data_IF_913969205366
#
_entry.id   IF_913969205366
#
_cell.length_a   1.000
_cell.length_b   1.000
_cell.length_c   1.000
_cell.angle_alpha   90.00
_cell.angle_beta   90.00
_cell.angle_gamma   90.00
#
_symmetry.space_group_name_H-M   'P 1'
#
loop_
_entity.id
_entity.type
_entity.pdbx_description
1 polymer ?
#
# COMPACT_ATOMS: atom_id res chain seq x y z
N UNK A 1 21.14 0.29 12.38
CA UNK A 1 20.69 0.08 12.70
C UNK A 1 22.16 -0.86 13.19
N UNK A 2 22.03 -2.04 14.78
CA UNK A 2 23.44 -3.13 14.40
C UNK A 2 22.75 -4.19 15.59
N UNK A 3 23.37 -5.13 15.54
CA UNK A 3 22.77 -6.36 15.99
C UNK A 3 23.90 -6.99 16.85
N UNK A 4 23.58 -7.04 18.09
CA UNK A 4 24.45 -8.14 19.08
C UNK A 4 24.48 -9.75 18.56
N UNK A 5 25.57 -10.46 18.34
CA UNK A 5 26.02 -12.00 18.31
C UNK A 5 26.67 -12.25 19.35
N UNK A 6 25.89 -13.42 19.73
CA UNK A 6 26.50 -14.31 20.79
C UNK A 6 28.00 -14.44 20.63
N UNK A 7 29.08 -15.28 21.31
CA UNK A 7 30.48 -15.55 21.61
C UNK A 7 30.92 -16.33 19.63
N UNK A 8 29.80 -17.20 20.35
CA UNK A 8 29.97 -17.93 18.51
C UNK A 8 29.48 -17.34 17.39
N UNK A 9 29.39 -15.91 17.31
CA UNK A 9 28.56 -15.38 16.47
C UNK A 9 27.71 -16.59 15.27
N UNK A 10 26.83 -17.46 15.98
CA UNK A 10 25.79 -17.70 15.47
C UNK A 10 24.43 -17.54 15.66
N UNK A 11 24.00 -17.10 16.84
CA UNK A 11 22.73 -16.50 17.43
C UNK A 11 22.79 -15.16 17.32
N UNK A 12 21.22 -14.43 17.31
CA UNK A 12 21.31 -12.99 17.44
C UNK A 12 20.79 -12.58 18.90
N UNK A 13 21.14 -11.75 19.62
CA UNK A 13 20.64 -11.54 20.64
C UNK A 13 19.99 -10.74 20.95
N UNK A 14 20.73 -9.57 20.37
CA UNK A 14 20.30 -8.20 20.19
C UNK A 14 20.18 -7.66 18.98
N UNK A 15 18.66 -6.80 18.83
CA UNK A 15 19.02 -6.09 17.53
C UNK A 15 18.55 -4.39 18.39
N UNK A 16 19.47 -3.59 17.74
CA UNK A 16 19.81 -2.75 18.59
C UNK A 16 19.59 -1.51 17.33
N UNK A 17 18.84 -0.88 18.11
CA UNK A 17 17.92 0.37 17.26
C UNK A 17 18.41 1.45 17.38
N UNK A 18 18.38 1.86 18.74
CA UNK A 18 18.75 2.87 19.63
C UNK A 18 20.46 2.67 19.83
N UNK A 19 21.09 3.66 19.41
CA UNK A 19 22.39 3.78 19.54
C UNK A 19 22.44 3.93 21.25
N UNK A 20 23.25 3.42 21.95
CA UNK A 20 23.24 4.03 23.41
C UNK A 20 24.54 3.16 24.11
N UNK A 21 25.17 3.52 25.23
CA UNK A 21 26.08 2.85 25.98
C UNK A 21 25.53 1.25 25.85
N UNK A 22 26.24 0.54 26.06
CA UNK A 22 25.91 -0.82 26.21
C UNK A 22 27.18 -2.43 27.39
N UNK A 23 26.09 -3.18 27.92
CA UNK A 23 26.77 -3.60 28.54
C UNK A 23 27.24 -5.11 27.63
N UNK A 24 28.45 -5.35 27.00
CA UNK A 24 29.31 -6.62 26.45
C UNK A 24 29.92 -7.65 27.29
N UNK A 25 29.85 -8.60 27.68
CA UNK A 25 30.46 -9.40 28.28
C UNK A 25 31.44 -9.37 29.65
N UNK A 26 30.21 -7.92 29.84
CA UNK A 26 30.35 -7.67 31.51
C UNK A 26 31.48 -6.42 31.27
N UNK A 27 32.20 -5.85 29.81
CA UNK A 27 31.96 -4.60 29.81
C UNK A 27 31.39 -3.59 29.52
N UNK A 28 31.52 -2.17 30.16
CA UNK A 28 30.43 -1.31 29.76
C UNK A 28 31.07 -0.87 28.48
N UNK A 29 30.77 -0.68 27.55
CA UNK A 29 31.06 0.09 26.14
C UNK A 29 30.02 1.12 25.67
N UNK A 30 31.29 2.53 25.64
CA UNK A 30 30.34 4.05 25.50
C UNK A 30 29.35 4.19 24.07
N UNK A 31 28.39 4.94 24.02
CA UNK A 31 27.81 5.03 22.56
C UNK A 31 28.68 5.03 21.43
N UNK A 32 29.73 5.44 21.66
CA UNK A 32 30.86 5.88 20.63
C UNK A 32 31.64 4.96 19.48
N UNK A 33 31.04 3.27 20.21
CA UNK A 33 31.41 2.20 19.96
C UNK A 33 30.61 2.08 18.61
N UNK A 34 30.06 2.81 18.50
CA UNK A 34 28.85 2.69 17.04
C UNK A 34 29.37 3.95 16.08
N UNK A 35 29.94 4.41 16.01
CA UNK A 35 30.49 5.91 15.39
C UNK A 35 31.92 5.74 15.09
N UNK A 36 32.77 5.49 16.20
CA UNK A 36 34.50 5.77 16.36
C UNK A 36 35.10 4.38 15.90
N UNK A 37 34.45 3.53 16.36
CA UNK A 37 35.40 1.99 16.16
C UNK A 37 35.26 1.46 14.38
N UNK A 38 36.00 1.04 14.24
CA UNK A 38 35.97 -0.18 13.32
C UNK A 38 35.08 -1.40 13.19
N UNK A 39 34.73 -1.86 11.89
CA UNK A 39 33.46 -2.73 11.55
C UNK A 39 35.19 -4.43 12.44
N UNK A 40 36.04 -3.88 11.83
CA UNK A 40 36.53 -5.26 12.97
C UNK A 40 37.11 -5.39 14.65
N UNK A 41 37.02 -4.21 15.00
CA UNK A 41 36.75 -3.80 16.33
C UNK A 41 35.24 -4.32 16.90
N UNK A 42 34.14 -3.81 16.58
CA UNK A 42 32.88 -4.08 16.39
C UNK A 42 32.51 -5.66 16.66
N UNK A 43 33.18 -6.55 15.27
CA UNK A 43 32.73 -7.38 15.07
C UNK A 43 33.58 -8.08 16.14
N UNK A 44 34.99 -8.37 16.91
CA UNK A 44 35.46 -8.86 18.12
C UNK A 44 34.60 -8.93 18.96
N UNK A 45 34.26 -7.95 19.43
CA UNK A 45 32.59 -7.90 20.84
C UNK A 45 31.57 -8.96 20.24
N UNK A 46 31.14 -8.97 19.05
CA UNK A 46 29.92 -9.54 18.09
C UNK A 46 29.10 -8.56 18.31
N UNK A 47 29.16 -7.06 18.11
CA UNK A 47 28.46 -6.40 17.26
C UNK A 47 28.58 -6.31 15.64
N UNK A 48 27.67 -6.26 14.85
CA UNK A 48 27.62 -6.24 13.54
C UNK A 48 26.34 -5.19 13.10
N UNK A 49 26.61 -5.07 11.95
CA UNK A 49 25.83 -3.69 11.31
C UNK A 49 24.83 -4.61 10.63
N UNK A 50 23.60 -4.16 10.74
CA UNK A 50 22.24 -4.62 9.98
C UNK A 50 22.22 -4.33 8.75
N UNK A 51 21.88 -4.74 7.24
CA UNK A 51 21.59 -4.57 6.28
C UNK A 51 20.34 -4.78 5.68
N UNK A 52 19.65 -4.16 5.22
CA UNK A 52 18.08 -4.71 4.59
C UNK A 52 18.25 -4.95 3.36
N UNK A 53 17.65 -6.29 3.15
CA UNK A 53 17.18 -6.84 2.23
C UNK A 53 15.60 -6.84 1.92
N UNK A 54 15.12 -6.43 0.19
CA UNK A 54 13.74 -6.28 0.13
C UNK A 54 13.47 -4.83 0.30
N UNK A 55 12.31 -4.58 -0.67
CA UNK A 55 11.09 -3.80 -0.53
C UNK A 55 9.55 -3.96 0.51
N UNK A 56 9.29 -2.98 0.94
CA UNK A 56 8.04 -3.09 1.07
C UNK A 56 7.16 -3.23 -0.09
N UNK A 57 6.23 -3.93 0.34
CA UNK A 57 4.87 -4.46 -0.47
C UNK A 57 3.90 -2.98 -0.19
N UNK A 58 3.11 -3.21 -1.65
CA UNK A 58 2.28 -1.77 -1.42
C UNK A 58 1.12 -2.28 -0.61
N UNK A 59 1.40 -2.20 0.89
CA UNK A 59 0.39 -1.84 2.05
C UNK A 59 -1.41 -1.43 1.52
N UNK A 60 -1.79 -0.72 0.31
CA UNK A 60 -3.05 -1.15 -0.20
C UNK A 60 -3.42 -2.27 0.19
N UNK A 61 -2.54 -3.31 -0.68
CA UNK A 61 -3.10 -4.68 -1.28
C UNK A 61 -2.58 -6.26 -0.63
N UNK A 62 -1.48 -5.83 0.24
CA UNK A 62 -0.72 -6.74 0.86
C UNK A 62 -0.74 -6.54 2.75
N UNK A 63 -0.57 -7.61 3.31
CA UNK A 63 -0.11 -7.49 4.55
C UNK A 63 1.14 -8.29 4.60
N UNK A 64 2.41 -7.75 4.97
CA UNK A 64 3.26 -8.07 5.19
C UNK A 64 3.69 -9.11 6.57
N UNK A 65 4.94 -9.81 6.09
CA UNK A 65 5.44 -10.39 7.05
C UNK A 65 5.79 -9.46 7.81
N UNK A 66 6.29 -9.65 9.39
CA UNK A 66 7.06 -9.08 10.10
C UNK A 66 8.50 -9.34 9.50
N UNK A 67 9.37 -8.77 9.92
CA UNK A 67 10.83 -8.46 9.11
C UNK A 67 11.99 -9.99 9.90
N UNK A 68 12.19 -10.48 8.98
CA UNK A 68 12.94 -11.70 9.02
C UNK A 68 14.36 -11.20 9.65
N UNK A 69 15.18 -11.91 10.84
CA UNK A 69 16.58 -11.47 10.95
C UNK A 69 17.41 -12.43 10.29
N UNK A 70 18.60 -12.51 9.79
CA UNK A 70 19.99 -13.70 9.22
C UNK A 70 20.87 -13.72 9.81
N UNK A 71 21.65 -14.17 10.18
CA UNK A 71 23.25 -13.76 9.93
C UNK A 71 23.82 -14.16 8.54
N UNK A 72 24.12 -13.00 8.37
CA UNK A 72 25.41 -12.96 7.03
C UNK A 72 25.97 -14.56 7.10
N UNK A 73 26.57 -15.22 5.55
CA UNK A 73 27.50 -16.78 6.08
C UNK A 73 28.93 -16.43 6.65
N UNK A 74 29.44 -15.28 6.25
CA UNK A 74 30.94 -14.68 6.79
C UNK A 74 30.41 -13.89 8.22
N UNK A 75 29.60 -13.83 8.65
CA UNK A 75 29.29 -13.80 10.22
C UNK A 75 29.56 -11.93 10.53
N UNK A 76 29.74 -11.56 9.26
CA UNK A 76 30.29 -9.76 9.35
C UNK A 76 29.11 -8.80 9.32
N UNK A 77 27.77 -9.18 9.37
CA UNK A 77 26.77 -8.39 9.12
C UNK A 77 24.97 -9.84 9.46
N UNK A 78 24.11 -8.76 9.90
CA UNK A 78 23.12 -9.20 10.17
C UNK A 78 22.33 -8.84 8.87
N UNK A 79 21.12 -9.92 8.27
CA UNK A 79 20.79 -9.21 6.87
C UNK A 79 19.03 -9.38 7.94
N UNK A 80 18.52 -7.94 7.38
CA UNK A 80 17.25 -7.73 7.67
C UNK A 80 16.31 -7.93 6.44
N UNK A 81 15.44 -9.19 6.39
CA UNK A 81 14.53 -9.15 5.11
C UNK A 81 13.57 -8.55 5.73
N UNK A 82 12.71 -7.66 4.36
CA UNK A 82 11.44 -6.55 4.35
C UNK A 82 10.69 -7.24 3.39
N UNK A 83 9.29 -7.31 2.93
CA UNK A 83 8.20 -6.92 2.06
C UNK A 83 8.89 -8.50 1.70
N UNK A 84 8.73 -9.26 2.74
CA UNK A 84 7.84 -10.74 2.18
C UNK A 84 6.36 -11.11 2.75
N UNK A 85 5.27 -11.13 1.70
CA UNK A 85 4.03 -10.72 1.26
C UNK A 85 3.67 -12.14 2.85
N UNK A 86 2.38 -11.63 3.53
CA UNK A 86 1.62 -12.79 4.33
C UNK A 86 0.73 -13.14 3.55
N UNK A 87 -0.35 -12.24 3.53
CA UNK A 87 -1.42 -12.30 2.80
C UNK A 87 -2.29 -10.98 2.03
N UNK A 88 -3.03 -11.79 1.25
CA UNK A 88 -3.74 -10.45 0.58
C UNK A 88 -4.34 -9.61 1.45
N UNK A 89 -5.12 -8.52 0.99
CA UNK A 89 -6.49 -8.11 1.87
C UNK A 89 -7.40 -8.77 1.55
N UNK A 90 -8.66 -8.64 1.94
CA UNK A 90 -9.77 -9.27 1.62
C UNK A 90 -10.43 -8.24 0.27
N UNK A 91 -10.60 -8.68 -1.03
CA UNK A 91 -11.42 -8.37 -1.46
C UNK A 91 -12.77 -7.86 -1.41
N UNK A 92 -13.08 -9.16 -0.91
CA UNK A 92 -14.74 -9.00 -0.30
C UNK A 92 -14.91 -8.55 0.74
N UNK A 93 -16.08 -8.38 1.17
CA UNK A 93 -16.78 -8.09 2.69
C UNK A 93 -16.67 -8.99 3.60
N UNK A 94 -15.76 -9.04 4.68
CA UNK A 94 -15.99 -10.34 5.10
C UNK A 94 -16.90 -10.20 6.90
N UNK A 95 -17.53 -11.22 7.36
CA UNK A 95 -18.19 -11.00 8.24
C UNK A 95 -17.47 -11.55 9.87
N UNK A 96 -16.76 -10.67 10.86
CA UNK A 96 -16.37 -10.89 11.77
C UNK A 96 -17.18 -10.80 12.73
N UNK A 97 -16.77 -11.94 14.10
CA UNK A 97 -17.42 -11.55 15.45
C UNK A 97 -16.63 -11.19 16.44
N UNK A 98 -16.70 -10.30 16.77
CA UNK A 98 -15.84 -9.66 17.69
C UNK A 98 -15.63 -10.67 19.03
N UNK A 99 -14.82 -10.20 19.99
CA UNK A 99 -14.73 -10.98 21.40
C UNK A 99 -15.93 -10.92 22.29
N UNK A 100 -16.68 -9.60 21.91
CA UNK A 100 -18.09 -9.96 23.00
C UNK A 100 -19.03 -10.45 21.76
N UNK A 101 -18.90 -11.34 20.69
CA UNK A 101 -20.28 -11.61 20.05
C UNK A 101 -20.68 -11.05 18.81
N UNK A 102 -20.28 -9.74 18.95
CA UNK A 102 -20.98 -8.86 17.99
C UNK A 102 -20.72 -9.10 16.48
N UNK A 103 -21.29 -9.27 15.61
CA UNK A 103 -21.06 -9.04 14.59
C UNK A 103 -20.27 -7.83 13.75
N UNK A 104 -19.68 -7.70 13.36
CA UNK A 104 -19.04 -6.80 12.20
C UNK A 104 -18.79 -7.31 10.87
N UNK A 105 -18.82 -6.29 10.21
CA UNK A 105 -18.23 -6.35 8.98
C UNK A 105 -17.24 -5.28 8.42
N UNK A 106 -16.23 -6.36 8.33
CA UNK A 106 -14.86 -5.36 7.56
C UNK A 106 -15.26 -5.58 5.93
N UNK A 107 -15.12 -4.31 5.77
CA UNK A 107 -15.08 -3.80 3.96
C UNK A 107 -14.10 -4.50 2.97
N UNK A 108 -14.12 -4.90 2.82
CA UNK A 108 -13.49 -5.41 1.30
C UNK A 108 -12.49 -4.19 0.56
N UNK A 109 -11.30 -4.45 -0.66
CA UNK A 109 -11.10 -3.68 -0.99
C UNK A 109 -12.12 -3.36 -2.34
N UNK A 110 -12.87 -4.31 -2.93
CA UNK A 110 -14.01 -3.96 -3.87
C UNK A 110 -15.28 -2.75 -3.08
N UNK A 111 -15.38 -3.09 -2.00
CA UNK A 111 -16.46 -2.11 -1.55
C UNK A 111 -15.84 -0.40 -1.52
N UNK A 112 -14.68 -0.67 -1.28
CA UNK A 112 -14.26 1.05 -0.43
C UNK A 112 -13.60 1.30 -2.29
N UNK A 113 -13.40 0.73 -2.94
CA UNK A 113 -13.21 1.20 -4.33
C UNK A 113 -14.34 1.71 -5.01
N UNK A 114 -15.38 0.63 -4.85
CA UNK A 114 -16.77 1.42 -5.80
C UNK A 114 -17.22 2.45 -4.84
N UNK A 115 -17.25 2.46 -3.73
CA UNK A 115 -17.07 3.79 -2.85
C UNK A 115 -16.76 5.04 -3.40
N UNK A 116 -15.61 4.76 -3.93
CA UNK A 116 -14.70 5.81 -4.23
C UNK A 116 -14.98 6.23 -5.40
N UNK A 117 -15.58 5.20 -6.65
CA UNK A 117 -16.68 5.31 -7.88
C UNK A 117 -17.60 6.58 -7.48
N UNK A 118 -18.47 6.28 -7.04
CA UNK A 118 -19.69 6.90 -6.63
C UNK A 118 -19.26 8.59 -6.20
N UNK A 119 -18.33 8.64 -4.93
CA UNK A 119 -17.92 10.11 -4.73
C UNK A 119 -17.40 10.32 -6.04
N UNK A 120 -16.80 10.27 -7.07
CA UNK A 120 -15.91 10.45 -8.24
C UNK A 120 -17.08 10.98 -8.76
N UNK A 121 -18.23 10.12 -9.25
CA UNK A 121 -19.35 10.67 -10.04
C UNK A 121 -20.30 11.53 -9.50
N UNK A 122 -20.66 11.65 -8.27
CA UNK A 122 -21.16 12.63 -7.22
C UNK A 122 -20.34 14.01 -7.57
N UNK A 123 -18.78 14.19 -7.61
CA UNK A 123 -18.11 14.70 -7.84
C UNK A 123 -18.28 16.01 -9.05
N UNK A 124 -18.31 14.57 -10.08
CA UNK A 124 -18.05 15.48 -11.65
C UNK A 124 -20.07 15.67 -11.75
N UNK A 125 -20.73 15.16 -11.40
CA UNK A 125 -22.05 15.53 -11.89
C UNK A 125 -22.67 16.96 -11.03
N UNK A 126 -21.82 17.17 -9.64
CA UNK A 126 -22.40 18.11 -9.18
C UNK A 126 -22.04 19.90 -9.94
N UNK A 127 -20.68 19.65 -10.55
CA UNK A 127 -20.00 20.72 -11.11
C UNK A 127 -21.31 21.56 -12.28
N UNK A 128 -22.51 20.33 -12.78
CA UNK A 128 -23.23 21.12 -13.22
C UNK A 128 -25.06 20.57 -12.87
N UNK A 129 -24.71 20.29 -11.82
CA UNK A 129 -26.22 20.48 -10.97
C UNK A 129 -27.20 21.30 -11.24
N UNK A 130 -26.85 22.72 -11.34
CA UNK A 130 -26.94 24.16 -11.25
C UNK A 130 -28.28 23.94 -12.41
N UNK A 131 -27.84 23.27 -13.50
CA UNK A 131 -28.61 23.29 -14.81
C UNK A 131 -30.07 22.58 -14.37
N UNK A 132 -29.75 21.30 -13.61
CA UNK A 132 -30.81 20.63 -13.19
C UNK A 132 -32.02 21.39 -12.50
N UNK A 133 -31.65 22.20 -11.58
CA UNK A 133 -32.08 23.04 -10.50
C UNK A 133 -32.30 24.40 -11.23
N UNK A 134 -32.40 24.66 -12.47
CA UNK A 134 -32.56 25.87 -13.58
C UNK A 134 -33.62 25.61 -14.06
N UNK A 135 -33.93 23.94 -14.45
CA UNK A 135 -34.72 23.48 -14.95
C UNK A 135 -36.06 23.14 -14.39
N UNK A 136 -35.49 22.72 -13.09
CA UNK A 136 -36.67 22.43 -12.38
C UNK A 136 -37.81 23.87 -11.81
N UNK A 137 -36.74 25.33 -11.40
CA UNK A 137 -37.47 26.16 -11.27
C UNK A 137 -37.92 27.47 -12.39
N UNK A 138 -37.70 27.36 -13.22
CA UNK A 138 -38.54 28.26 -14.60
C UNK A 138 -38.50 27.65 -15.59
N UNK A 139 -38.12 26.12 -16.02
CA UNK A 139 -38.02 25.13 -16.98
C UNK A 139 -37.19 25.68 -18.29
N UNK A 140 -36.00 26.38 -18.07
CA UNK A 140 -35.09 26.09 -18.96
C UNK A 140 -34.47 25.13 -19.08
N UNK A 141 -34.05 24.51 -20.71
CA UNK A 141 -34.26 23.46 -21.12
C UNK A 141 -32.36 23.17 -20.09
N UNK A 142 -31.89 22.37 -20.12
CA UNK A 142 -30.57 21.72 -20.14
C UNK A 142 -29.90 21.69 -21.56
N UNK A 143 -28.77 21.79 -21.54
CA UNK A 143 -27.73 21.82 -23.06
C UNK A 143 -27.91 20.62 -23.20
N UNK A 144 -27.65 20.29 -24.34
CA UNK A 144 -27.63 18.99 -24.85
C UNK A 144 -26.27 18.54 -24.55
N UNK A 145 -25.57 18.84 -24.90
CA UNK A 145 -23.87 18.53 -24.78
C UNK A 145 -23.58 17.97 -23.17
N UNK A 146 -24.54 19.19 -22.09
CA UNK A 146 -24.20 18.71 -20.95
C UNK A 146 -25.08 17.83 -19.98
N UNK A 147 -26.26 17.45 -20.91
CA UNK A 147 -27.29 15.90 -20.74
C UNK A 147 -26.27 14.40 -20.94
N UNK A 148 -25.87 14.90 -22.06
CA UNK A 148 -25.12 14.00 -23.04
C UNK A 148 -23.68 13.52 -22.15
N UNK A 149 -22.96 14.40 -21.51
CA UNK A 149 -21.73 14.57 -20.54
C UNK A 149 -21.90 13.80 -19.42
N UNK A 150 -23.33 14.28 -18.78
CA UNK A 150 -24.04 13.47 -17.49
C UNK A 150 -24.29 12.02 -17.68
N UNK A 151 -24.66 11.85 -18.47
CA UNK A 151 -25.34 11.01 -19.03
C UNK A 151 -24.41 9.57 -19.61
N UNK A 152 -23.18 10.12 -20.16
CA UNK A 152 -21.45 9.28 -19.91
C UNK A 152 -21.34 9.09 -18.30
N UNK A 153 -20.95 10.28 -17.41
CA UNK A 153 -20.20 9.95 -16.31
C UNK A 153 -21.59 8.86 -15.81
N UNK A 154 -22.41 8.95 -15.70
CA UNK A 154 -23.19 7.41 -14.82
C UNK A 154 -22.96 6.42 -16.04
N UNK A 155 -22.80 6.07 -17.03
CA UNK A 155 -22.66 4.93 -17.86
C UNK A 155 -21.33 4.80 -17.56
N UNK A 156 -20.38 5.52 -17.40
CA UNK A 156 -19.06 5.29 -16.96
C UNK A 156 -18.91 4.71 -15.30
N UNK A 157 -19.17 5.14 -14.79
CA UNK A 157 -19.33 4.85 -12.89
C UNK A 157 -19.87 3.59 -12.99
N UNK A 158 -21.32 3.03 -13.59
CA UNK A 158 -21.53 1.69 -13.94
C UNK A 158 -20.41 0.78 -14.62
N UNK A 159 -19.80 1.16 -15.42
CA UNK A 159 -18.71 -0.20 -16.30
C UNK A 159 -17.40 0.26 -15.40
N UNK A 160 -16.95 0.99 -14.65
CA UNK A 160 -16.16 0.67 -13.34
C UNK A 160 -16.39 0.11 -12.22
N UNK A 161 -17.77 0.21 -12.23
CA UNK A 161 -18.20 -0.65 -10.68
C UNK A 161 -18.15 -2.29 -11.12
N UNK A 162 -18.78 -2.53 -12.35
CA UNK A 162 -19.04 -3.59 -12.96
C UNK A 162 -17.68 -4.22 -13.50
N UNK A 163 -16.37 -3.43 -13.28
CA UNK A 163 -15.02 -3.84 -13.90
C UNK A 163 -14.37 -4.59 -12.59
N UNK A 164 -14.90 -3.78 -11.32
CA UNK A 164 -14.26 -3.87 -9.93
C UNK A 164 -15.58 -5.40 -9.35
N UNK A 165 -16.22 -4.99 -9.72
CA UNK A 165 -16.95 -6.38 -9.19
C UNK A 165 -16.81 -7.86 -9.78
N UNK A 166 -16.11 -7.55 -10.90
CA UNK A 166 -16.20 -8.55 -12.23
C UNK A 166 -14.44 -9.63 -11.66
N UNK A 167 -13.98 -8.35 -11.20
CA UNK A 167 -12.47 -9.08 -10.64
C UNK A 167 -12.53 -10.15 -9.66
N UNK A 168 -11.89 -11.55 -9.40
CA UNK A 168 -11.76 -12.77 -8.66
C UNK A 168 -10.53 -12.73 -7.71
N UNK A 169 -9.47 -12.06 -8.63
CA UNK A 169 -8.02 -11.98 -7.89
C UNK A 169 -7.59 -10.86 -7.58
N UNK A 170 -6.80 -11.32 -6.48
CA UNK A 170 -5.75 -9.74 -6.44
C UNK A 170 -4.79 -8.76 -7.52
N UNK A 171 -4.54 -9.45 -8.26
CA UNK A 171 -3.83 -9.34 -9.60
C UNK A 171 -4.50 -9.02 -10.46
N UNK A 172 -5.62 -9.18 -10.74
CA UNK A 172 -7.20 -8.36 -11.41
C UNK A 172 -7.47 -7.14 -10.98
N UNK A 173 -7.40 -7.08 -9.76
CA UNK A 173 -7.77 -5.92 -8.63
C UNK A 173 -6.89 -4.97 -8.77
N UNK A 174 -5.49 -4.98 -9.00
CA UNK A 174 -4.18 -4.46 -9.09
C UNK A 174 -4.25 -3.56 -10.78
N UNK A 175 -4.47 -4.66 -11.69
CA UNK A 175 -4.56 -4.34 -12.90
C UNK A 175 -5.60 -3.16 -13.32
N UNK A 176 -6.89 -2.89 -12.60
CA UNK A 176 -7.65 -1.83 -12.87
C UNK A 176 -7.18 -0.06 -12.91
N UNK A 177 -6.13 -0.41 -12.02
CA UNK A 177 -5.27 0.51 -11.47
C UNK A 177 -4.14 1.15 -12.29
N UNK A 178 -3.54 0.12 -12.76
CA UNK A 178 -2.91 0.03 -13.91
C UNK A 178 -3.20 0.59 -15.22
N UNK A 179 -2.11 1.67 -16.12
CA UNK A 179 -2.12 1.95 -17.12
C UNK A 179 -1.52 0.76 -18.25
N UNK A 180 -1.88 0.32 -19.10
CA UNK A 180 -0.72 -0.22 -20.27
C UNK A 180 0.18 0.61 -20.85
N UNK A 181 1.00 0.33 -21.41
CA UNK A 181 1.81 0.91 -22.25
C UNK A 181 2.45 0.32 -23.51
N UNK A 182 2.63 0.99 -24.32
CA UNK A 182 3.34 0.47 -25.61
C UNK A 182 4.86 0.46 -25.71
N UNK A 183 5.37 0.05 -26.34
CA UNK A 183 6.62 -0.38 -27.23
C UNK A 183 7.02 0.95 -26.68
N UNK A 184 6.97 2.43 -27.08
CA UNK A 184 7.06 3.90 -26.91
C UNK A 184 7.36 4.75 -25.65
N UNK A 185 6.35 3.60 -24.96
CA UNK A 185 6.27 4.27 -23.44
C UNK A 185 4.97 4.98 -23.72
N UNK A 186 3.92 5.35 -24.54
CA UNK A 186 2.98 5.70 -24.75
C UNK A 186 1.95 4.84 -23.82
N UNK A 187 0.54 6.05 -23.57
CA UNK A 187 -0.52 5.04 -22.75
C UNK A 187 -0.81 4.15 -23.52
N UNK A 188 -1.14 2.70 -24.15
CA UNK A 188 -2.38 1.96 -24.82
C UNK A 188 -3.33 2.08 -24.06
N UNK A 189 -3.65 1.59 -23.02
CA UNK A 189 -5.01 1.86 -22.55
C UNK A 189 -4.78 2.44 -21.08
N UNK A 190 -5.68 3.25 -20.64
CA UNK A 190 -5.97 3.91 -19.76
C UNK A 190 -6.81 3.18 -18.55
N UNK A 191 -6.00 3.41 -17.46
CA UNK A 191 -6.36 2.34 -16.31
C UNK A 191 -8.25 2.62 -16.02
N UNK A 192 -8.53 1.17 -15.75
CA UNK A 192 -10.33 1.57 -15.91
C UNK A 192 -10.73 2.80 -15.06
N UNK A 193 -10.32 2.36 -13.25
CA UNK A 193 -10.71 3.69 -11.94
C UNK A 193 -10.98 5.07 -12.74
N UNK A 194 -9.93 5.64 -14.04
CA UNK A 194 -9.67 6.70 -13.67
C UNK A 194 -10.09 7.26 -15.39
N UNK A 195 -10.74 6.31 -16.00
CA UNK A 195 -11.39 6.71 -17.54
C UNK A 195 -12.67 6.99 -17.81
N UNK A 196 -12.68 7.94 -17.06
CA UNK A 196 -13.91 9.26 -17.29
C UNK A 196 -14.39 9.83 -18.47
N UNK A 197 -15.34 10.18 -18.82
CA UNK A 197 -15.73 10.97 -20.12
C UNK A 197 -15.04 12.37 -19.89
N UNK A 198 -14.73 13.22 -20.32
CA UNK A 198 -14.48 14.40 -20.06
C UNK A 198 -15.67 15.25 -21.25
N UNK A 199 -15.63 16.39 -20.27
CA UNK A 199 -16.82 17.37 -20.91
C UNK A 199 -15.89 18.17 -21.65
N UNK A 200 -16.52 18.17 -22.88
CA UNK A 200 -15.78 18.65 -23.85
C UNK A 200 -16.70 20.42 -23.97
N UNK A 201 -15.40 21.07 -23.96
CA UNK A 201 -15.44 22.62 -24.27
C UNK A 201 -16.09 23.39 -25.31
#
# INVERSE_FOLDING_TARGET
>A
MWAKLNSDKDTIEEIIVNMKGMLVDGINHPKALFTLWTDAERLAIGIVPVTTSGLHLDTTYYIEKDPTYTIASDKSSVIRTIGVKDVDKDLEDVNEVDENGIQNIKRGLKYNAIQNIKAQQSEYLTKTDWYIIRKADNGTAIPSNIQTWRDAIRSDATRIENAITAVSTMDQFIALHEHTYNEDETIDVRKIMNSWTELGT
#
